data_IF_802994444087
#
_entry.id   IF_802994444087
#
_cell.length_a   1.000
_cell.length_b   1.000
_cell.length_c   1.000
_cell.angle_alpha   90.00
_cell.angle_beta   90.00
_cell.angle_gamma   90.00
#
_symmetry.space_group_name_H-M   'P 1'
#
loop_
_entity.id
_entity.type
_entity.pdbx_description
1 polymer ?
#
# COMPACT_ATOMS: atom_id res chain seq x y z
N UNK A 1 29.77 2.35 21.03
CA UNK A 1 29.50 2.10 19.10
C UNK A 1 28.37 3.53 19.09
N UNK A 2 28.48 4.17 17.99
CA UNK A 2 27.58 5.06 17.49
C UNK A 2 26.43 4.66 17.38
N UNK A 3 25.17 5.12 17.44
CA UNK A 3 23.53 4.71 16.74
C UNK A 3 23.44 4.89 15.41
N UNK A 4 23.25 3.62 15.30
CA UNK A 4 23.11 3.29 13.29
C UNK A 4 21.98 3.33 12.96
N UNK A 5 20.89 3.40 13.50
CA UNK A 5 19.50 3.42 13.25
C UNK A 5 18.71 4.72 12.99
N UNK A 6 18.44 5.89 12.53
CA UNK A 6 17.83 6.83 12.40
C UNK A 6 16.52 6.65 11.69
N UNK A 7 15.54 5.85 12.20
CA UNK A 7 14.18 5.48 11.53
C UNK A 7 13.96 6.12 10.24
N UNK A 8 14.22 5.64 8.57
CA UNK A 8 13.84 5.74 7.71
C UNK A 8 11.78 6.40 7.27
N UNK A 9 11.99 7.74 7.25
CA UNK A 9 10.79 8.37 7.77
C UNK A 9 10.15 8.50 6.21
N UNK A 10 9.21 7.26 5.77
CA UNK A 10 8.66 7.69 4.87
C UNK A 10 7.67 8.54 4.36
N UNK A 11 7.80 9.06 3.12
CA UNK A 11 6.65 10.47 2.65
C UNK A 11 6.16 10.02 1.35
N UNK A 12 4.64 10.41 0.93
CA UNK A 12 3.98 9.54 0.50
C UNK A 12 4.50 9.71 -1.09
N UNK A 13 5.35 11.16 -1.41
CA UNK A 13 6.31 10.91 -2.46
C UNK A 13 7.21 10.67 -2.77
N UNK A 14 7.73 10.00 -1.39
CA UNK A 14 8.59 8.65 -1.85
C UNK A 14 7.89 7.29 -2.32
N UNK A 15 6.93 7.18 -1.70
CA UNK A 15 6.15 5.90 -1.84
C UNK A 15 5.97 5.89 -3.34
N UNK A 16 5.06 6.95 -3.91
CA UNK A 16 4.54 7.42 -5.10
C UNK A 16 5.90 7.39 -6.70
N UNK A 17 7.27 6.96 -6.32
CA UNK A 17 8.18 7.16 -7.01
C UNK A 17 8.37 5.19 -6.98
N UNK A 18 8.38 4.31 -5.68
CA UNK A 18 8.13 3.25 -5.92
C UNK A 18 7.16 2.81 -7.37
N UNK A 19 8.15 1.74 -8.12
CA UNK A 19 8.13 1.14 -9.16
C UNK A 19 6.72 0.51 -9.79
N UNK A 20 5.89 -0.04 -10.64
CA UNK A 20 4.54 -0.60 -10.74
C UNK A 20 4.52 -1.99 -11.14
N UNK A 21 4.87 -2.53 -9.79
CA UNK A 21 5.94 -3.95 -9.98
C UNK A 21 4.66 -4.76 -9.36
N UNK A 22 3.27 -4.87 -9.51
CA UNK A 22 1.90 -4.89 -8.87
C UNK A 22 2.00 -5.09 -7.72
N UNK A 23 2.86 -4.86 -6.54
CA UNK A 23 2.42 -3.90 -5.39
C UNK A 23 2.07 -2.78 -4.87
N UNK A 24 1.19 -2.89 -4.11
CA UNK A 24 0.60 -1.41 -3.78
C UNK A 24 1.44 -0.89 -2.56
N UNK A 25 2.03 0.37 -2.40
CA UNK A 25 3.03 0.95 -1.91
C UNK A 25 2.23 2.21 -1.19
N UNK A 26 1.99 1.85 0.33
CA UNK A 26 0.90 2.66 1.67
C UNK A 26 2.05 3.38 2.80
N UNK A 27 1.70 4.79 3.02
CA UNK A 27 2.43 5.10 3.92
C UNK A 27 1.64 6.01 5.06
N UNK A 28 1.85 4.79 6.43
CA UNK A 28 1.10 4.41 7.33
C UNK A 28 2.08 5.14 8.40
N UNK A 29 1.98 6.57 9.21
CA UNK A 29 2.51 6.62 10.38
C UNK A 29 4.29 7.37 9.85
N UNK A 30 4.51 7.29 8.83
CA UNK A 30 6.18 7.38 8.85
C UNK A 30 6.47 5.87 8.05
N UNK A 31 5.83 4.47 8.06
CA UNK A 31 6.26 3.53 8.03
C UNK A 31 5.62 3.28 6.30
N UNK A 32 6.67 2.40 5.72
CA UNK A 32 6.25 1.44 4.34
C UNK A 32 5.11 0.85 4.79
N UNK A 33 4.26 0.27 3.86
CA UNK A 33 3.87 -0.52 4.12
C UNK A 33 3.13 -1.10 2.35
N UNK A 34 3.53 -2.45 2.13
CA UNK A 34 4.22 -3.01 1.27
C UNK A 34 2.84 -4.07 1.55
N UNK A 35 1.94 -3.92 -0.18
CA UNK A 35 0.54 -4.97 -0.04
C UNK A 35 0.55 -5.54 -1.57
N UNK A 36 0.65 -7.08 -1.54
CA UNK A 36 0.62 -7.66 -3.18
C UNK A 36 -0.68 -6.88 -3.45
N UNK A 37 -0.52 -7.53 -5.16
CA UNK A 37 -1.90 -7.39 -6.21
C UNK A 37 -2.64 -8.54 -5.68
N UNK A 38 -4.17 -8.13 -5.14
CA UNK A 38 -5.37 -8.62 -4.53
C UNK A 38 -5.56 -9.81 -6.11
N UNK A 39 -5.78 -11.11 -5.38
CA UNK A 39 -6.25 -12.09 -5.61
C UNK A 39 -7.67 -12.14 -6.02
N UNK A 40 -8.17 -12.91 -7.15
CA UNK A 40 -9.52 -13.11 -7.88
C UNK A 40 -10.59 -13.02 -7.01
N UNK A 41 -10.43 -14.05 -5.82
CA UNK A 41 -11.37 -13.51 -4.51
C UNK A 41 -12.23 -12.44 -4.45
N UNK A 42 -10.80 -11.80 -3.68
CA UNK A 42 -10.95 -10.46 -3.31
C UNK A 42 -11.62 -9.39 -4.30
N UNK A 43 -11.02 -9.38 -5.68
CA UNK A 43 -11.43 -8.70 -6.55
C UNK A 43 -13.64 -9.00 -6.81
N UNK A 44 -13.69 -10.38 -6.84
CA UNK A 44 -14.97 -10.74 -7.15
C UNK A 44 -15.89 -9.89 -5.84
N UNK A 45 -14.87 -9.97 -3.93
CA UNK A 45 -15.74 -9.48 -3.42
C UNK A 45 -16.50 -7.84 -3.26
N UNK A 46 -15.05 -7.35 -4.03
CA UNK A 46 -15.22 -5.83 -3.54
C UNK A 46 -15.97 -5.19 -5.09
N UNK A 47 -16.22 -5.98 -6.29
CA UNK A 47 -17.41 -5.73 -7.33
C UNK A 47 -18.66 -6.25 -6.97
N UNK A 48 -18.99 -7.08 -6.02
CA UNK A 48 -20.03 -7.27 -5.36
C UNK A 48 -20.40 -6.00 -4.34
N UNK A 49 -19.75 -5.48 -3.45
CA UNK A 49 -19.95 -4.16 -2.60
C UNK A 49 -20.00 -3.32 -3.52
N UNK A 50 -19.27 -2.77 -4.96
CA UNK A 50 -19.52 -1.44 -5.31
C UNK A 50 -20.53 -1.61 -5.67
N UNK A 51 -21.07 -2.30 -6.56
CA UNK A 51 -22.48 -3.16 -7.16
C UNK A 51 -23.73 -2.55 -6.00
N UNK A 52 -23.53 -2.93 -4.88
CA UNK A 52 -24.35 -2.75 -4.22
C UNK A 52 -24.60 -1.19 -3.78
N UNK A 53 -23.24 -0.37 -3.23
CA UNK A 53 -23.38 0.54 -2.56
C UNK A 53 -23.14 1.38 -4.07
N UNK A 54 -23.33 1.49 -5.21
CA UNK A 54 -24.14 2.39 -6.16
C UNK A 54 -25.37 2.35 -6.21
N UNK A 55 -26.58 1.55 -5.59
CA UNK A 55 -27.69 2.34 -5.79
C UNK A 55 -28.36 2.56 -4.39
#
# INVERSE_FOLDING_TARGET
MPDTLTPVYWTADMARRLPEDGNRYEVVYGELLVTPAPRLWHQQLVGRLHVALAK
#
